data_IF_731993177072
#
_entry.id   IF_731993177072
#
_cell.length_a   1.000
_cell.length_b   1.000
_cell.length_c   1.000
_cell.angle_alpha   90.00
_cell.angle_beta   90.00
_cell.angle_gamma   90.00
#
_symmetry.space_group_name_H-M   'P 1'
#
loop_
_entity.id
_entity.type
_entity.pdbx_description
1 polymer ?
#
# COMPACT_ATOMS: atom_id res chain seq x y z
N UNK A 1 65.13 -29.88 14.45
CA UNK A 1 64.88 -28.73 14.37
C UNK A 1 63.94 -28.30 13.63
N UNK A 2 63.15 -28.05 14.70
CA UNK A 2 61.22 -27.88 14.61
C UNK A 2 61.14 -26.27 14.70
N UNK A 3 60.27 -25.94 13.93
CA UNK A 3 59.63 -24.90 13.62
C UNK A 3 58.26 -25.10 13.71
N UNK A 4 57.55 -23.97 14.95
CA UNK A 4 56.00 -24.39 14.75
C UNK A 4 55.01 -22.97 14.08
N UNK A 5 54.19 -23.78 13.43
CA UNK A 5 53.27 -23.11 12.71
C UNK A 5 52.46 -21.88 13.77
N UNK A 6 52.29 -21.20 13.13
CA UNK A 6 51.69 -19.99 14.18
C UNK A 6 49.77 -20.23 13.83
N UNK A 7 49.40 -20.53 13.72
CA UNK A 7 47.74 -20.05 13.48
C UNK A 7 47.43 -18.85 13.73
N UNK A 8 47.16 -17.84 12.92
CA UNK A 8 46.98 -16.34 13.43
C UNK A 8 45.04 -16.56 13.04
N UNK A 9 44.23 -16.80 14.22
CA UNK A 9 43.16 -16.69 13.97
C UNK A 9 42.75 -15.10 13.60
N UNK A 10 42.60 -14.98 12.93
CA UNK A 10 41.69 -13.67 12.68
C UNK A 10 40.28 -13.47 13.00
N UNK A 11 39.94 -13.05 13.95
CA UNK A 11 38.71 -12.93 14.73
C UNK A 11 37.89 -11.55 14.05
N UNK A 12 37.68 -11.59 12.69
CA UNK A 12 37.23 -10.46 12.60
C UNK A 12 35.54 -10.05 12.82
N UNK A 13 35.54 -10.09 13.65
CA UNK A 13 34.15 -8.97 14.41
C UNK A 13 33.68 -7.94 13.02
N UNK A 14 32.72 -8.68 12.68
CA UNK A 14 31.27 -7.94 11.80
C UNK A 14 31.08 -6.92 12.28
N UNK A 15 31.64 -5.44 12.36
CA UNK A 15 31.05 -4.05 12.63
C UNK A 15 29.51 -4.37 12.09
N UNK A 16 28.55 -4.55 13.01
CA UNK A 16 27.25 -3.98 12.94
C UNK A 16 27.39 -2.63 12.51
N UNK A 17 27.38 -1.89 11.20
CA UNK A 17 26.95 -0.47 10.94
C UNK A 17 25.29 -0.77 10.99
N UNK A 18 25.61 0.52 12.97
CA UNK A 18 24.39 0.89 13.23
C UNK A 18 23.88 1.87 12.24
N UNK A 19 22.92 1.86 11.60
CA UNK A 19 22.63 3.00 10.60
C UNK A 19 21.62 4.36 11.77
N UNK A 20 22.57 5.24 11.99
CA UNK A 20 21.83 6.28 12.60
C UNK A 20 20.32 6.62 12.00
N UNK A 21 19.79 6.46 13.44
CA UNK A 21 18.08 6.83 12.80
C UNK A 21 18.17 8.46 12.22
N UNK A 22 17.50 7.81 10.88
CA UNK A 22 17.71 9.14 10.20
C UNK A 22 15.89 10.07 10.28
N UNK A 23 16.65 11.33 10.98
CA UNK A 23 15.15 12.13 10.77
C UNK A 23 14.68 12.65 9.78
N UNK A 24 13.39 11.76 9.61
CA UNK A 24 12.44 12.06 8.43
C UNK A 24 12.12 13.64 8.49
N UNK A 25 11.52 14.40 7.05
CA UNK A 25 11.43 15.66 7.10
C UNK A 25 9.75 15.58 7.22
N UNK A 26 8.93 16.30 7.78
CA UNK A 26 7.99 16.48 7.61
C UNK A 26 6.60 16.04 6.49
N UNK A 27 7.59 16.57 5.79
CA UNK A 27 6.93 16.04 3.81
C UNK A 27 6.97 14.38 3.31
N UNK A 28 7.84 13.74 4.67
CA UNK A 28 7.74 11.83 4.28
C UNK A 28 6.58 11.40 4.87
N UNK A 29 5.58 11.40 4.73
CA UNK A 29 4.05 11.43 5.53
C UNK A 29 3.91 9.90 4.68
N UNK A 30 3.06 8.97 5.78
CA UNK A 30 2.66 7.64 5.34
C UNK A 30 2.01 8.08 3.53
N UNK A 31 1.98 7.27 2.60
CA UNK A 31 1.50 6.82 1.37
C UNK A 31 0.95 6.07 1.46
N UNK A 32 -0.85 6.14 1.03
CA UNK A 32 -1.39 5.28 0.79
C UNK A 32 -1.98 5.31 -0.51
N UNK A 33 -1.90 4.38 -1.81
CA UNK A 33 -2.08 4.00 -2.78
C UNK A 33 -3.60 3.52 -2.96
N UNK A 34 -4.50 4.20 -3.39
CA UNK A 34 -5.92 3.48 -3.97
C UNK A 34 -6.10 2.99 -5.26
N UNK A 35 -6.19 2.22 -5.56
CA UNK A 35 -6.37 1.27 -7.02
C UNK A 35 -7.98 1.46 -6.78
N UNK A 36 -8.26 2.00 -8.05
CA UNK A 36 -9.71 1.64 -8.52
C UNK A 36 -9.95 2.00 -10.03
N UNK A 37 -11.38 1.35 -10.52
CA UNK A 37 -11.49 2.50 -11.66
C UNK A 37 -12.31 3.59 -11.56
N UNK A 38 -11.51 4.38 -12.91
CA UNK A 38 -11.44 5.74 -12.46
C UNK A 38 -13.42 6.63 -12.25
N UNK A 39 -13.54 6.31 -13.92
CA UNK A 39 -14.94 6.83 -13.67
C UNK A 39 -16.15 6.32 -13.24
N UNK A 40 -16.61 4.67 -13.12
CA UNK A 40 -17.36 4.17 -12.02
C UNK A 40 -17.35 4.85 -10.82
N UNK A 41 -16.11 4.69 -9.85
CA UNK A 41 -16.31 5.35 -8.46
C UNK A 41 -15.33 6.91 -8.89
N UNK A 42 -15.87 7.13 -9.45
CA UNK A 42 -15.29 8.80 -8.98
C UNK A 42 -15.53 9.05 -7.53
N UNK A 43 -16.70 9.24 -7.32
CA UNK A 43 -17.65 9.90 -5.78
C UNK A 43 -16.23 8.97 -4.71
N UNK A 44 -16.57 7.78 -4.96
CA UNK A 44 -15.46 7.15 -3.80
C UNK A 44 -13.95 7.51 -3.56
N UNK A 45 -13.62 7.45 -5.36
CA UNK A 45 -11.84 7.96 -4.86
C UNK A 45 -11.98 9.30 -4.33
N UNK A 46 -13.14 9.91 -4.27
CA UNK A 46 -12.82 11.54 -3.72
C UNK A 46 -12.81 11.44 -2.31
N UNK A 47 -13.88 10.34 -1.82
CA UNK A 47 -14.14 9.90 -0.78
C UNK A 47 -12.98 9.38 0.46
N UNK A 48 -12.29 8.89 -0.53
CA UNK A 48 -10.85 8.18 -0.17
C UNK A 48 -9.90 8.85 0.09
N UNK A 49 -9.82 9.81 -0.42
CA UNK A 49 -8.96 10.95 -0.71
C UNK A 49 -8.99 11.84 0.44
N UNK A 50 -10.39 12.01 1.03
CA UNK A 50 -10.33 13.12 1.82
C UNK A 50 -10.59 12.10 3.31
N UNK A 51 -10.81 11.07 3.16
CA UNK A 51 -10.43 10.33 4.44
C UNK A 51 -9.05 10.51 4.55
N UNK A 52 -8.10 9.71 3.84
CA UNK A 52 -6.56 10.09 4.04
C UNK A 52 -6.19 10.89 4.29
N UNK A 53 -6.19 12.13 3.91
CA UNK A 53 -5.95 13.57 3.78
C UNK A 53 -6.61 14.09 5.41
N UNK A 54 -7.85 13.78 5.80
CA UNK A 54 -7.58 14.03 7.28
C UNK A 54 -7.18 13.30 8.54
N UNK A 55 -6.72 12.25 8.23
CA UNK A 55 -5.54 11.66 8.76
C UNK A 55 -4.07 12.07 8.93
N UNK A 56 -3.85 13.40 7.63
CA UNK A 56 -2.53 14.07 7.44
C UNK A 56 -1.73 12.76 7.22
N UNK A 57 -1.99 12.30 5.87
CA UNK A 57 -1.29 10.78 5.33
C UNK A 57 -1.52 11.82 3.79
N UNK A 58 -0.44 11.04 3.03
CA UNK A 58 -0.49 11.48 1.69
C UNK A 58 -1.41 10.42 0.39
N UNK A 59 -2.65 10.70 0.27
CA UNK A 59 -3.21 9.87 -1.16
C UNK A 59 -2.07 9.89 -2.42
N UNK A 60 -2.32 9.07 -2.76
CA UNK A 60 -1.43 8.39 -3.96
C UNK A 60 -2.96 8.16 -4.94
N UNK A 61 -3.28 8.97 -5.61
CA UNK A 61 -4.20 7.73 -6.55
C UNK A 61 -3.77 8.24 -8.30
N UNK A 62 -3.67 7.30 -9.15
CA UNK A 62 -3.52 7.60 -10.43
C UNK A 62 -4.78 8.41 -11.28
N UNK A 63 -4.31 9.29 -11.83
CA UNK A 63 -5.69 10.20 -12.39
C UNK A 63 -5.18 10.42 -14.24
N UNK A 64 -6.10 10.68 -15.03
CA UNK A 64 -6.05 10.43 -15.82
C UNK A 64 -5.30 11.86 -16.56
N UNK A 65 -4.96 12.20 -17.54
CA UNK A 65 -4.20 13.39 -18.19
C UNK A 65 -2.82 12.86 -19.00
N UNK A 66 -2.54 13.93 -19.67
CA UNK A 66 -1.16 13.75 -20.21
C UNK A 66 -0.01 13.75 -19.27
N UNK A 67 0.66 12.25 -19.50
CA UNK A 67 1.83 12.30 -18.80
C UNK A 67 3.25 11.76 -19.83
N UNK A 68 4.26 12.27 -19.43
CA UNK A 68 5.15 12.08 -20.65
C UNK A 68 5.88 10.62 -20.24
N UNK A 69 5.21 9.36 -19.37
CA UNK A 69 5.27 8.30 -19.46
C UNK A 69 4.26 7.30 -19.60
N UNK A 70 4.53 6.16 -20.21
CA UNK A 70 3.57 4.98 -20.09
C UNK A 70 2.94 4.94 -18.96
N UNK A 71 1.04 5.16 -18.57
CA UNK A 71 0.45 4.62 -17.72
C UNK A 71 1.23 3.49 -16.41
N UNK A 72 1.71 2.40 -16.88
CA UNK A 72 1.65 1.82 -16.10
C UNK A 72 3.28 1.94 -15.53
N UNK A 73 3.96 2.40 -16.06
CA UNK A 73 5.47 2.87 -15.46
C UNK A 73 5.11 4.40 -14.41
N UNK A 74 3.82 4.94 -14.46
CA UNK A 74 3.45 5.36 -13.35
C UNK A 74 2.59 5.41 -12.37
N UNK A 75 1.55 3.97 -12.74
CA UNK A 75 1.44 3.43 -11.29
C UNK A 75 1.91 2.93 -10.50
N UNK A 76 3.12 2.05 -11.38
CA UNK A 76 4.05 1.12 -10.96
C UNK A 76 4.65 1.78 -9.76
N UNK A 77 5.66 2.89 -9.71
CA UNK A 77 6.24 4.07 -9.37
C UNK A 77 5.86 4.54 -8.48
N UNK A 78 4.43 4.85 -9.01
CA UNK A 78 3.42 5.62 -6.91
C UNK A 78 3.11 4.32 -6.36
N UNK A 79 3.10 3.52 -6.79
CA UNK A 79 2.80 2.14 -6.08
C UNK A 79 4.12 1.75 -4.89
N UNK A 80 5.36 1.81 -5.94
CA UNK A 80 6.13 1.55 -5.27
C UNK A 80 6.78 2.25 -4.11
N UNK A 81 6.83 3.30 -3.84
CA UNK A 81 6.46 4.85 -3.04
C UNK A 81 5.75 4.34 -2.07
N UNK A 82 5.08 4.03 -1.92
CA UNK A 82 3.41 3.94 -1.08
C UNK A 82 3.73 2.88 -0.31
N UNK A 83 3.28 2.97 0.82
CA UNK A 83 3.02 2.36 2.28
C UNK A 83 2.35 1.19 2.29
N UNK A 84 0.76 1.82 1.83
CA UNK A 84 -0.54 1.24 2.37
C UNK A 84 -1.23 1.33 0.30
N UNK A 85 -1.35 -0.22 0.96
CA UNK A 85 -2.42 -0.53 -0.62
C UNK A 85 -3.85 0.01 0.02
N UNK A 86 -5.17 0.60 -0.93
CA UNK A 86 -6.21 0.54 -0.42
C UNK A 86 -6.91 0.48 -2.21
N UNK A 87 -7.42 -1.01 -1.93
CA UNK A 87 -8.43 -0.96 -3.37
C UNK A 87 -9.99 -1.02 -3.19
N UNK A 88 -10.26 -0.36 -4.17
CA UNK A 88 -11.85 -0.26 -4.17
C UNK A 88 -12.59 -0.95 -5.97
N UNK A 89 -13.52 -1.78 -5.30
CA UNK A 89 -14.16 -2.53 -6.30
C UNK A 89 -15.17 -2.45 -6.24
N UNK A 90 -16.47 -2.76 -7.55
CA UNK A 90 -17.45 -2.29 -7.94
C UNK A 90 -17.62 -3.57 -8.91
N UNK A 91 -18.22 -3.30 -10.23
CA UNK A 91 -18.75 -4.20 -11.12
C UNK A 91 -17.70 -4.53 -12.60
N UNK A 92 -16.85 -3.29 -12.82
CA UNK A 92 -15.80 -3.23 -13.79
C UNK A 92 -14.81 -3.72 -13.36
N UNK A 93 -13.70 -4.67 -14.24
CA UNK A 93 -12.72 -4.85 -13.95
C UNK A 93 -11.81 -4.13 -14.63
N UNK A 94 -12.17 -2.86 -15.41
CA UNK A 94 -10.97 -2.08 -15.96
C UNK A 94 -10.35 -1.98 -17.48
N UNK A 95 -9.50 -1.46 -18.07
CA UNK A 95 -9.15 -1.73 -19.39
C UNK A 95 -7.73 -2.45 -18.87
N UNK A 96 -7.84 -3.67 -19.90
CA UNK A 96 -6.51 -4.18 -20.12
C UNK A 96 -5.89 -3.77 -21.79
N UNK A 97 -4.44 -3.20 -21.43
CA UNK A 97 -4.06 -3.30 -22.21
C UNK A 97 -3.70 -3.66 -23.66
N UNK A 98 -3.29 -3.51 -24.35
CA UNK A 98 -2.85 -4.68 -25.62
C UNK A 98 -1.39 -4.96 -25.21
N UNK A 99 -0.76 -4.55 -24.56
CA UNK A 99 0.31 -5.44 -23.71
C UNK A 99 0.18 -6.29 -22.66
N UNK A 100 -0.88 -5.93 -22.15
CA UNK A 100 -1.20 -6.87 -20.67
C UNK A 100 -1.73 -8.06 -21.52
N UNK A 101 -2.39 -8.80 -19.99
CA UNK A 101 -2.80 -10.29 -20.10
C UNK A 101 -4.00 -9.45 -18.95
N UNK A 102 -3.90 -9.01 -18.24
CA UNK A 102 -4.36 -8.57 -16.78
C UNK A 102 -5.04 -7.13 -16.61
N UNK A 103 -5.66 -5.96 -16.02
CA UNK A 103 -6.31 -4.79 -15.96
C UNK A 103 -5.12 -4.67 -15.28
N UNK A 104 -5.26 -2.73 -15.44
CA UNK A 104 -4.63 -2.23 -14.44
C UNK A 104 -4.84 -2.40 -12.75
N UNK A 105 -5.93 -2.15 -12.36
CA UNK A 105 -6.63 -2.46 -11.31
C UNK A 105 -6.24 -3.98 -10.98
N UNK A 106 -5.88 -4.97 -11.39
CA UNK A 106 -5.18 -6.43 -11.01
C UNK A 106 -4.15 -6.21 -10.96
N UNK A 107 -3.55 -5.57 -12.37
CA UNK A 107 -1.12 -5.93 -11.74
C UNK A 107 -0.90 -4.76 -10.54
N UNK A 108 -2.21 -3.61 -10.43
CA UNK A 108 -1.65 -2.95 -9.10
C UNK A 108 -1.94 -3.74 -7.97
N UNK A 109 -2.97 -4.99 -8.09
CA UNK A 109 -3.07 -5.57 -7.09
C UNK A 109 -2.09 -6.58 -6.62
N UNK A 110 -1.82 -7.55 -7.81
CA UNK A 110 -0.22 -8.26 -7.89
C UNK A 110 1.20 -7.56 -7.43
N UNK A 111 0.90 -6.28 -7.78
CA UNK A 111 2.09 -5.20 -7.68
C UNK A 111 2.57 -5.04 -6.07
N UNK A 112 1.46 -4.74 -5.39
CA UNK A 112 1.22 -4.68 -3.74
C UNK A 112 1.71 -5.07 -3.12
N UNK A 113 2.11 -6.39 -3.37
CA UNK A 113 3.34 -7.66 -2.57
C UNK A 113 2.62 -7.86 -1.21
N UNK A 114 3.74 -7.34 0.03
CA UNK A 114 3.17 -7.61 1.08
C UNK A 114 3.02 -5.83 1.70
N UNK A 115 2.68 -5.25 1.26
CA UNK A 115 1.81 -4.11 2.02
C UNK A 115 0.86 -4.23 2.45
N UNK A 116 0.43 -3.78 3.16
CA UNK A 116 -0.60 -3.90 4.02
C UNK A 116 -1.97 -3.14 3.53
N UNK A 117 -3.27 -3.87 3.33
CA UNK A 117 -4.15 -3.95 2.21
C UNK A 117 -5.19 -3.71 3.06
N UNK A 118 -5.68 -2.39 2.67
CA UNK A 118 -7.51 -2.81 2.68
C UNK A 118 -8.09 -2.55 1.75
N UNK A 119 -9.35 -3.37 1.74
CA UNK A 119 -10.33 -3.93 0.37
C UNK A 119 -11.37 -3.41 0.65
N UNK A 120 -12.49 -2.83 -0.05
CA UNK A 120 -13.55 -2.36 -0.25
C UNK A 120 -14.23 -2.75 -1.20
N UNK A 121 -15.28 -3.35 -1.20
CA UNK A 121 -16.43 -3.70 -2.28
C UNK A 121 -17.56 -2.88 -2.45
N UNK A 122 -18.19 -2.43 -3.44
CA UNK A 122 -19.22 -1.02 -3.28
C UNK A 122 -20.82 -2.48 -3.63
N UNK A 123 -21.55 -2.01 -2.91
CA UNK A 123 -22.85 -3.04 -2.92
C UNK A 123 -23.76 -2.00 -2.82
N UNK A 124 -24.92 -1.97 -3.53
CA UNK A 124 -25.01 -3.18 -4.63
C UNK A 124 -24.59 -3.36 -5.64
N UNK A 125 -23.94 -4.65 -6.52
CA UNK A 125 -23.47 -4.56 -7.21
C UNK A 125 -24.27 -5.70 -8.56
N UNK A 126 -24.89 -4.96 -9.08
CA UNK A 126 -26.35 -5.90 -10.02
C UNK A 126 -25.38 -6.49 -11.27
N UNK A 127 -24.17 -5.87 -11.60
CA UNK A 127 -23.88 -6.86 -12.60
C UNK A 127 -21.88 -6.78 -13.01
N UNK A 128 -21.19 -7.18 -11.82
CA UNK A 128 -20.09 -7.67 -11.70
C UNK A 128 -19.45 -8.25 -13.15
N UNK A 129 -18.33 -7.55 -14.15
CA UNK A 129 -18.48 -8.49 -14.53
C UNK A 129 -17.17 -9.56 -14.04
N UNK A 130 -16.70 -10.66 -14.77
CA UNK A 130 -16.56 -12.14 -14.94
C UNK A 130 -15.14 -12.44 -14.05
N UNK A 131 -13.68 -11.25 -15.08
CA UNK A 131 -12.46 -10.90 -14.48
C UNK A 131 -12.78 -10.50 -13.46
N UNK A 132 -13.70 -9.86 -12.73
CA UNK A 132 -13.29 -9.29 -11.11
C UNK A 132 -13.91 -9.55 -10.64
N UNK A 133 -14.81 -10.63 -10.78
CA UNK A 133 -15.41 -11.29 -9.95
C UNK A 133 -14.23 -12.89 -9.52
N UNK A 134 -13.51 -12.79 -10.41
CA UNK A 134 -12.25 -14.04 -9.85
C UNK A 134 -11.14 -13.52 -9.03
N UNK A 135 -11.05 -11.70 -9.69
CA UNK A 135 -9.93 -11.71 -8.61
C UNK A 135 -10.33 -11.26 -7.38
N UNK A 136 -11.56 -11.13 -7.21
CA UNK A 136 -12.62 -10.99 -5.94
C UNK A 136 -12.60 -12.74 -5.09
N UNK A 137 -12.84 -13.30 -5.63
CA UNK A 137 -12.76 -14.72 -5.10
C UNK A 137 -11.11 -15.16 -4.87
N UNK A 138 -10.15 -14.75 -5.97
CA UNK A 138 -9.05 -14.79 -5.09
C UNK A 138 -8.29 -14.14 -4.43
N UNK A 139 -9.00 -12.66 -3.90
CA UNK A 139 -8.74 -12.14 -3.03
C UNK A 139 -8.83 -12.67 -1.61
N UNK A 140 -10.23 -12.95 -1.76
CA UNK A 140 -10.90 -13.97 -0.61
C UNK A 140 -10.15 -15.33 -0.23
N UNK A 141 -9.61 -16.29 -1.00
CA UNK A 141 -8.91 -17.15 -0.79
C UNK A 141 -7.82 -17.26 -0.36
N UNK A 142 -6.78 -16.42 -0.57
CA UNK A 142 -5.39 -16.12 -0.57
C UNK A 142 -5.46 -15.49 1.38
N UNK A 143 -6.13 -14.91 1.74
CA UNK A 143 -6.32 -14.29 3.08
C UNK A 143 -5.40 -13.37 3.30
N UNK A 144 -5.04 -12.87 2.56
CA UNK A 144 -3.90 -12.12 2.39
C UNK A 144 -4.79 -10.42 2.81
N UNK A 145 -5.84 -10.27 3.22
CA UNK A 145 -6.34 -9.14 3.41
C UNK A 145 -8.14 -9.35 3.69
N UNK A 146 -8.63 -8.84 4.69
CA UNK A 146 -9.91 -8.87 4.98
C UNK A 146 -10.70 -7.87 4.12
N UNK A 147 -11.63 -8.27 3.91
CA UNK A 147 -12.59 -7.12 2.91
C UNK A 147 -13.75 -6.52 3.32
N UNK A 148 -14.07 -5.66 3.13
CA UNK A 148 -15.20 -4.67 3.96
C UNK A 148 -16.49 -4.13 2.57
N UNK A 149 -17.53 -3.94 2.82
CA UNK A 149 -18.60 -3.77 2.00
C UNK A 149 -19.44 -2.41 2.37
N UNK A 150 -19.41 -1.53 1.38
CA UNK A 150 -19.87 -0.11 1.29
C UNK A 150 -20.74 0.17 0.81
N UNK A 151 -21.99 0.75 0.68
CA UNK A 151 -22.63 1.08 0.13
C UNK A 151 -22.18 2.53 -0.90
N UNK A 152 -22.09 3.67 0.18
CA UNK A 152 -22.63 4.86 -0.23
C UNK A 152 -20.81 5.81 -0.04
N UNK A 153 -20.24 6.85 -0.81
CA UNK A 153 -18.88 7.29 -0.85
C UNK A 153 -18.85 7.46 1.14
N UNK A 154 -20.12 8.38 1.29
CA UNK A 154 -19.38 8.71 2.88
C UNK A 154 -19.24 7.89 3.73
N UNK A 155 -19.83 6.30 3.96
CA UNK A 155 -20.04 5.13 4.20
C UNK A 155 -18.09 4.62 4.35
N UNK A 156 -17.56 5.17 2.74
CA UNK A 156 -16.14 4.25 2.65
C UNK A 156 -15.38 5.43 3.64
N UNK A 157 -15.72 6.82 3.37
CA UNK A 157 -14.72 7.77 3.94
C UNK A 157 -14.75 7.40 5.53
N UNK A 158 -16.49 7.03 6.15
CA UNK A 158 -16.10 6.74 7.46
C UNK A 158 -14.80 5.48 8.02
N UNK A 159 -15.47 4.68 7.00
CA UNK A 159 -14.88 3.11 7.31
C UNK A 159 -12.90 3.10 6.72
N UNK A 160 -12.81 4.20 6.10
CA UNK A 160 -11.31 3.82 5.72
C UNK A 160 -10.47 4.93 6.49
N UNK A 161 -11.44 5.92 7.30
CA UNK A 161 -10.90 6.79 8.11
C UNK A 161 -10.46 6.07 9.78
N UNK A 162 -11.54 5.19 10.11
CA UNK A 162 -11.37 4.37 11.16
C UNK A 162 -9.93 2.99 10.90
N UNK A 163 -9.93 2.08 9.81
CA UNK A 163 -9.43 1.39 9.27
C UNK A 163 -7.97 1.59 9.59
N UNK A 164 -7.88 3.00 8.53
CA UNK A 164 -6.33 3.46 8.46
C UNK A 164 -5.95 4.08 9.82
N UNK A 165 -7.07 4.87 10.92
CA UNK A 165 -6.12 4.78 12.27
C UNK A 165 -6.15 3.48 13.02
N UNK A 166 -6.83 2.41 12.81
CA UNK A 166 -6.32 1.15 13.44
C UNK A 166 -5.77 0.52 13.46
N UNK A 167 -4.83 0.52 11.84
CA UNK A 167 -3.57 0.18 11.36
C UNK A 167 -2.40 0.60 11.92
N UNK A 168 -2.22 1.96 11.59
CA UNK A 168 -1.31 2.57 12.11
C UNK A 168 -1.12 2.46 13.86
N UNK A 169 -2.38 2.28 14.44
CA UNK A 169 -2.12 1.92 15.74
C UNK A 169 -1.54 0.31 16.07
N UNK A 170 -2.03 -0.28 15.01
CA UNK A 170 -1.73 -2.04 15.21
C UNK A 170 0.01 -2.00 14.79
N UNK A 171 0.07 -1.26 14.16
CA UNK A 171 1.28 -1.49 13.32
C UNK A 171 2.69 -1.16 14.45
N UNK A 172 2.65 -0.67 15.36
CA UNK A 172 3.02 -0.39 16.85
C UNK A 172 4.31 -1.41 17.18
N UNK A 173 3.75 -2.75 16.55
CA UNK A 173 4.69 -3.98 16.95
C UNK A 173 5.19 -4.78 15.91
N UNK A 174 5.29 -3.84 14.74
CA UNK A 174 5.65 -4.05 13.31
C UNK A 174 7.35 -3.14 12.97
N UNK A 175 8.13 -3.49 12.30
CA UNK A 175 9.33 -3.11 11.97
C UNK A 175 9.45 -1.29 11.56
N UNK A 176 7.96 -0.85 11.64
CA UNK A 176 7.51 0.33 11.19
C UNK A 176 7.39 1.15 12.46
N UNK A 177 7.56 0.34 13.80
CA UNK A 177 7.84 1.45 14.84
C UNK A 177 9.18 1.47 15.21
N UNK A 178 10.38 0.56 14.89
CA UNK A 178 11.49 1.36 14.89
C UNK A 178 12.02 3.01 14.30
N UNK A 179 11.26 3.32 13.49
CA UNK A 179 10.84 4.49 12.45
C UNK A 179 10.26 5.32 13.59
N UNK A 180 8.73 4.98 14.50
CA UNK A 180 8.51 5.80 15.39
C UNK A 180 8.92 6.11 16.93
N UNK A 181 9.85 4.68 17.15
CA UNK A 181 10.40 5.03 18.54
C UNK A 181 11.48 5.58 18.95
N UNK A 182 12.07 6.04 18.03
CA UNK A 182 12.82 7.21 18.42
C UNK A 182 12.64 8.80 18.71
N UNK A 183 11.55 8.80 18.87
CA UNK A 183 10.76 10.43 19.00
C UNK A 183 10.39 10.49 20.37
N UNK A 184 10.64 9.12 21.39
CA UNK A 184 10.67 9.26 22.72
C UNK A 184 11.40 9.18 23.93
N UNK A 185 12.64 9.65 23.42
CA UNK A 185 14.34 9.63 24.03
C UNK A 185 14.68 11.22 24.87
N UNK A 186 13.46 12.32 24.16
CA UNK A 186 14.29 13.49 24.77
C UNK A 186 13.25 14.16 25.69
N UNK A 187 13.07 13.65 26.91
CA UNK A 187 12.28 13.95 28.01
C UNK A 187 13.26 13.36 29.42
N UNK A 188 14.32 14.20 29.77
CA UNK A 188 14.97 13.97 30.89
C UNK A 188 16.11 15.25 31.23
#
# INVERSE_FOLDING_TARGET
MDTPHSLNTGNRLAAATTASPAIRTPDQRVRVFVSSTLDELAAERAAAREAITQLRLTPVLFESGARPYPPRELYRSYLAQSDIFVGLYWQRYGWVAPSMQVSGLEDEYQLSGEKPKLIYVKTPAPAIEPPLQALLDRIRTEETASYQKFATPDELRERLANDLAQLLTESRSSPWCEISCNVRTWAC
#
